data_IF_006541727165
#
_entry.id   IF_006541727165
#
_cell.length_a   1.000
_cell.length_b   1.000
_cell.length_c   1.000
_cell.angle_alpha   90.00
_cell.angle_beta   90.00
_cell.angle_gamma   90.00
#
_symmetry.space_group_name_H-M   'P 1'
#
loop_
_entity.id
_entity.type
_entity.pdbx_description
1 polymer ?
#
# COMPACT_ATOMS: atom_id res chain seq x y z
N UNK A 1 -18.44 47.69 13.48
CA UNK A 1 -19.51 46.54 13.17
C UNK A 1 -18.30 45.84 12.03
N UNK A 2 -17.97 44.44 12.39
CA UNK A 2 -17.47 43.46 11.65
C UNK A 2 -16.85 43.68 10.20
N UNK A 3 -15.37 43.22 10.25
CA UNK A 3 -15.37 41.76 10.47
C UNK A 3 -13.68 41.84 9.90
N UNK A 4 -12.95 41.05 10.98
CA UNK A 4 -11.56 40.94 10.85
C UNK A 4 -12.10 38.93 9.99
N UNK A 5 -11.21 38.56 8.66
CA UNK A 5 -10.40 37.54 8.66
C UNK A 5 -9.52 37.37 7.41
N UNK A 6 -8.12 36.78 7.43
CA UNK A 6 -7.25 36.06 6.81
C UNK A 6 -6.93 36.57 5.22
N UNK A 7 -6.07 36.95 5.34
CA UNK A 7 -5.50 36.66 3.76
C UNK A 7 -4.86 35.25 4.09
N UNK A 8 -4.82 33.80 3.02
CA UNK A 8 -4.18 32.76 3.19
C UNK A 8 -3.23 32.85 2.14
N UNK A 9 -2.23 31.90 2.10
CA UNK A 9 -0.38 32.04 1.97
C UNK A 9 -0.81 30.57 0.75
N UNK A 10 -0.68 30.64 -0.48
CA UNK A 10 -1.07 30.51 -1.80
C UNK A 10 0.56 30.26 -1.88
N UNK A 11 1.45 28.85 -1.33
CA UNK A 11 2.53 28.51 -1.44
C UNK A 11 2.80 27.45 -2.54
N UNK A 12 2.91 28.16 -3.70
CA UNK A 12 3.95 27.46 -4.90
C UNK A 12 3.38 26.03 -4.98
N UNK A 13 3.04 25.15 -6.07
CA UNK A 13 3.09 23.92 -6.85
C UNK A 13 2.83 24.50 -8.35
N UNK A 14 4.39 24.66 -8.98
CA UNK A 14 4.45 24.19 -10.07
C UNK A 14 5.66 24.88 -10.84
N UNK A 15 6.66 24.08 -10.61
CA UNK A 15 8.27 23.58 -11.69
C UNK A 15 8.21 22.16 -12.29
N UNK A 16 8.05 22.72 -13.56
CA UNK A 16 8.77 21.21 -14.64
C UNK A 16 9.92 21.62 -14.74
N UNK A 17 10.69 20.89 -14.41
CA UNK A 17 12.23 20.91 -14.99
C UNK A 17 11.77 19.41 -16.43
N UNK A 18 12.72 20.05 -17.45
CA UNK A 18 13.02 19.60 -18.13
C UNK A 18 14.46 18.87 -17.51
N UNK A 19 14.27 17.31 -17.83
CA UNK A 19 15.60 16.31 -17.79
C UNK A 19 16.81 16.33 -19.39
N UNK A 20 17.72 16.69 -18.96
CA UNK A 20 18.77 16.69 -20.28
C UNK A 20 19.21 14.87 -19.85
N UNK A 21 19.21 14.38 -20.79
CA UNK A 21 20.23 12.80 -20.52
C UNK A 21 21.53 12.63 -20.30
N UNK A 22 21.99 12.73 -19.43
CA UNK A 22 23.22 12.29 -19.18
C UNK A 22 23.54 10.39 -19.20
N UNK A 23 23.58 9.82 -19.42
CA UNK A 23 24.12 8.54 -19.36
C UNK A 23 25.68 8.19 -18.97
N UNK A 24 25.22 8.13 -17.31
CA UNK A 24 25.90 7.82 -16.72
C UNK A 24 26.46 6.25 -16.86
N UNK A 25 27.68 6.12 -16.94
CA UNK A 25 28.04 4.47 -16.80
C UNK A 25 28.66 4.23 -15.67
N UNK A 26 27.97 4.16 -14.80
CA UNK A 26 28.24 3.58 -13.14
C UNK A 26 28.94 2.19 -12.96
N UNK A 27 30.21 2.05 -12.26
CA UNK A 27 31.26 1.02 -12.36
C UNK A 27 29.84 0.37 -11.14
N UNK A 28 29.24 -1.45 -11.40
CA UNK A 28 28.94 -1.88 -10.36
C UNK A 28 29.65 -2.28 -8.96
N UNK A 29 29.41 -1.21 -8.30
CA UNK A 29 29.94 -1.41 -7.03
C UNK A 29 29.22 -2.56 -6.11
N UNK A 30 30.02 -3.85 -5.73
CA UNK A 30 29.48 -4.99 -5.57
C UNK A 30 28.14 -4.73 -4.40
N UNK A 31 26.89 -4.94 -4.31
CA UNK A 31 25.98 -5.23 -2.96
C UNK A 31 26.32 -6.44 -2.37
N UNK A 32 26.54 -5.72 -0.79
CA UNK A 32 26.24 -6.75 -0.22
C UNK A 32 24.52 -6.74 0.46
N UNK A 33 23.67 -7.65 0.61
CA UNK A 33 22.35 -7.25 0.80
C UNK A 33 21.39 -7.87 -0.50
N UNK A 34 21.53 -8.71 -1.11
CA UNK A 34 20.54 -9.18 -2.17
C UNK A 34 18.93 -9.42 -1.73
N UNK A 35 17.83 -8.61 -2.09
CA UNK A 35 16.59 -9.33 -1.60
C UNK A 35 16.61 -10.77 -2.52
N UNK A 36 15.91 -11.90 -1.67
CA UNK A 36 15.14 -12.98 -2.47
C UNK A 36 14.79 -12.83 -4.18
N UNK A 37 15.19 -13.74 -4.83
CA UNK A 37 14.72 -13.71 -6.30
C UNK A 37 13.48 -13.49 -6.13
N UNK A 38 12.48 -14.15 -5.20
CA UNK A 38 10.83 -13.76 -5.07
C UNK A 38 10.23 -12.40 -5.02
N UNK A 39 11.69 -12.01 -4.26
CA UNK A 39 11.03 -10.36 -3.85
C UNK A 39 11.37 -9.36 -4.87
N UNK A 40 12.15 -9.90 -5.75
CA UNK A 40 12.75 -9.21 -6.74
C UNK A 40 11.71 -9.35 -8.07
N UNK A 41 11.03 -11.05 -8.22
CA UNK A 41 10.08 -11.16 -8.75
C UNK A 41 8.35 -10.33 -8.79
N UNK A 42 8.37 -10.50 -7.28
CA UNK A 42 6.93 -9.71 -6.83
C UNK A 42 7.18 -8.45 -7.33
N UNK A 43 8.68 -7.32 -6.83
CA UNK A 43 8.93 -5.93 -6.99
C UNK A 43 8.52 -5.69 -9.23
N UNK A 44 8.79 -7.02 -9.93
CA UNK A 44 8.64 -6.60 -11.29
C UNK A 44 6.88 -7.23 -11.96
N UNK A 45 6.34 -7.17 -10.70
CA UNK A 45 4.78 -7.79 -11.13
C UNK A 45 4.74 -8.89 -11.25
N UNK A 46 5.57 -10.12 -11.37
CA UNK A 46 5.25 -11.47 -11.75
C UNK A 46 4.03 -11.61 -10.51
N UNK A 47 3.27 -12.79 -10.71
CA UNK A 47 2.40 -13.51 -10.16
C UNK A 47 2.74 -14.48 -8.87
N UNK A 48 3.65 -14.36 -8.64
CA UNK A 48 4.34 -14.87 -7.36
C UNK A 48 4.32 -14.53 -6.56
N UNK A 49 3.89 -14.90 -5.28
CA UNK A 49 3.70 -14.36 -3.92
C UNK A 49 4.20 -15.03 -2.53
N UNK A 50 4.24 -14.43 -1.63
CA UNK A 50 4.43 -15.07 -0.15
C UNK A 50 3.53 -15.61 0.70
N UNK A 51 3.44 -16.04 1.95
CA UNK A 51 1.72 -16.72 1.99
C UNK A 51 0.83 -17.83 0.84
N UNK A 52 -0.44 -17.36 1.55
CA UNK A 52 -1.42 -18.19 0.55
C UNK A 52 -1.92 -17.27 -0.03
N UNK A 53 -1.49 -15.31 0.01
CA UNK A 53 -2.61 -14.65 -0.98
C UNK A 53 -4.16 -14.68 0.11
N UNK A 54 -4.47 -13.70 -0.68
CA UNK A 54 -6.15 -13.55 -0.38
C UNK A 54 -7.00 -13.34 -1.28
N UNK A 55 -7.52 -14.60 -2.61
CA UNK A 55 -8.23 -14.24 -3.27
C UNK A 55 -10.01 -12.89 -2.94
N UNK A 56 -9.56 -11.52 -3.03
CA UNK A 56 -10.20 -11.31 -4.43
C UNK A 56 -11.91 -11.70 -3.84
N UNK A 57 -12.57 -11.29 -2.76
CA UNK A 57 -13.78 -11.33 -3.12
C UNK A 57 -14.96 -10.55 -2.04
N UNK A 58 -15.44 -9.70 -2.72
CA UNK A 58 -16.59 -8.64 -2.07
C UNK A 58 -18.08 -9.40 -2.47
N UNK A 59 -18.12 -9.98 -1.54
CA UNK A 59 -19.99 -10.05 -1.39
C UNK A 59 -20.49 -10.71 -2.30
N UNK A 60 -20.90 -11.82 -2.96
CA UNK A 60 -22.02 -12.37 -2.71
C UNK A 60 -22.30 -13.49 -1.52
N UNK A 61 -23.69 -13.70 -0.69
CA UNK A 61 -24.01 -14.96 -0.20
C UNK A 61 -24.33 -16.43 -0.79
N UNK A 62 -24.26 -17.17 -0.43
CA UNK A 62 -23.58 -18.53 -1.06
C UNK A 62 -24.33 -18.46 -2.65
N UNK A 63 -23.14 -18.08 -3.76
CA UNK A 63 -23.99 -18.21 -4.69
C UNK A 63 -24.04 -19.76 -5.16
N UNK A 64 -24.48 -20.02 -5.82
CA UNK A 64 -25.44 -21.34 -6.87
C UNK A 64 -23.67 -21.97 -7.17
N UNK A 65 -22.97 -22.76 -7.27
CA UNK A 65 -22.03 -23.72 -7.77
C UNK A 65 -22.35 -23.76 -9.37
N UNK A 66 -21.93 -23.65 -9.95
CA UNK A 66 -22.08 -23.75 -11.56
C UNK A 66 -20.62 -24.64 -11.79
N UNK A 67 -21.30 -25.87 -11.60
CA UNK A 67 -20.53 -26.99 -11.90
C UNK A 67 -19.77 -27.57 -13.89
N UNK A 68 -18.64 -27.21 -13.54
CA UNK A 68 -17.95 -26.70 -14.80
C UNK A 68 -16.96 -28.96 -14.41
N UNK A 69 -17.71 -29.96 -15.68
CA UNK A 69 -16.71 -30.93 -15.46
C UNK A 69 -15.47 -30.82 -16.65
N UNK A 70 -14.10 -31.26 -16.46
CA UNK A 70 -13.08 -31.93 -17.53
C UNK A 70 -13.29 -32.79 -17.98
N UNK A 71 -12.78 -32.87 -18.97
CA UNK A 71 -13.16 -34.58 -19.87
C UNK A 71 -12.52 -35.81 -18.80
N UNK A 72 -11.63 -35.60 -18.03
CA UNK A 72 -11.93 -36.85 -17.13
C UNK A 72 -12.51 -36.67 -15.82
N UNK A 73 -13.95 -36.06 -15.79
CA UNK A 73 -14.93 -36.20 -15.19
C UNK A 73 -14.90 -36.37 -13.50
N UNK A 74 -13.44 -35.59 -13.52
CA UNK A 74 -12.90 -35.07 -11.66
C UNK A 74 -13.43 -33.74 -11.75
N UNK A 75 -13.89 -33.69 -10.55
CA UNK A 75 -14.91 -31.97 -9.98
C UNK A 75 -13.45 -31.37 -9.84
N UNK A 76 -13.11 -30.51 -10.60
CA UNK A 76 -12.51 -29.46 -10.08
C UNK A 76 -12.39 -27.98 -9.68
N UNK A 77 -12.57 -27.58 -8.69
CA UNK A 77 -13.49 -26.00 -8.27
C UNK A 77 -11.90 -25.12 -8.84
N UNK A 78 -12.54 -24.86 -9.98
CA UNK A 78 -12.11 -23.70 -10.61
C UNK A 78 -12.50 -22.35 -10.03
N UNK A 79 -11.89 -21.32 -9.25
CA UNK A 79 -12.03 -20.48 -8.12
C UNK A 79 -11.54 -19.07 -9.00
N UNK A 80 -12.28 -18.79 -9.11
CA UNK A 80 -12.18 -16.99 -9.17
C UNK A 80 -13.09 -15.62 -8.75
N UNK A 81 -12.56 -14.28 -8.76
CA UNK A 81 -13.40 -13.53 -7.97
C UNK A 81 -12.78 -11.90 -8.09
N UNK A 82 -12.34 -10.56 -7.42
CA UNK A 82 -12.15 -9.58 -6.74
C UNK A 82 -12.07 -9.04 -5.61
N UNK A 83 -10.83 -7.97 -5.43
CA UNK A 83 -10.12 -7.30 -5.58
C UNK A 83 -8.44 -7.82 -4.30
N UNK A 84 -7.36 -7.72 -5.11
CA UNK A 84 -5.76 -7.17 -4.82
C UNK A 84 -5.23 -9.00 -4.24
N UNK A 85 -4.59 -9.67 -5.31
CA UNK A 85 -3.86 -11.17 -4.78
C UNK A 85 -2.23 -10.87 -4.61
N UNK A 86 -2.16 -9.60 -5.70
CA UNK A 86 -0.08 -9.16 -5.72
C UNK A 86 0.03 -8.15 -4.93
N UNK A 87 -1.47 -6.86 -5.52
CA UNK A 87 -0.60 -5.23 -5.32
C UNK A 87 -0.75 -4.64 -3.67
N UNK A 88 -0.99 -5.68 -2.79
CA UNK A 88 -0.26 -5.22 -1.55
C UNK A 88 1.16 -5.59 -1.11
N UNK A 89 1.20 -7.15 -1.60
CA UNK A 89 3.12 -7.31 -1.89
C UNK A 89 3.58 -6.75 -2.81
N UNK A 90 3.56 -6.32 -3.71
CA UNK A 90 3.73 -5.51 -4.60
C UNK A 90 4.30 -4.04 -4.16
N UNK A 91 3.63 -3.63 -3.91
CA UNK A 91 3.73 -2.03 -3.10
C UNK A 91 4.96 -2.37 -1.61
N UNK A 92 4.61 -3.36 -0.85
CA UNK A 92 5.60 -3.66 0.15
C UNK A 92 6.83 -4.03 -0.53
N UNK A 93 6.96 -4.93 -1.73
CA UNK A 93 8.54 -5.48 -1.64
C UNK A 93 9.06 -3.96 -2.61
N UNK A 94 8.72 -3.29 -3.68
CA UNK A 94 8.81 -2.29 -3.96
C UNK A 94 9.44 -1.22 -2.85
N UNK A 95 8.59 -0.82 -2.39
CA UNK A 95 9.63 -0.08 -1.07
C UNK A 95 10.45 -0.60 -0.45
N UNK A 96 10.38 -1.80 -0.27
CA UNK A 96 11.68 -2.24 0.90
C UNK A 96 12.78 -2.64 -0.47
N UNK A 97 12.97 -2.68 -1.48
CA UNK A 97 14.00 -2.54 -2.68
C UNK A 97 14.25 -0.71 -2.98
N UNK A 98 13.13 0.30 -3.07
CA UNK A 98 13.76 1.44 -2.72
C UNK A 98 14.72 2.01 -1.24
N UNK A 99 13.92 1.14 -0.29
CA UNK A 99 14.64 1.55 1.06
C UNK A 99 16.07 1.42 1.25
N UNK A 100 16.34 -0.33 0.41
CA UNK A 100 17.67 -1.15 0.94
C UNK A 100 18.25 0.08 -0.41
N UNK A 101 17.81 0.05 -1.49
CA UNK A 101 18.59 1.24 -2.52
C UNK A 101 19.66 2.57 -1.87
N UNK A 102 18.38 3.19 -0.87
CA UNK A 102 18.90 4.32 -1.31
C UNK A 102 19.44 4.48 0.69
N UNK A 103 19.03 4.01 1.43
CA UNK A 103 19.60 3.56 2.65
C UNK A 103 20.71 2.59 2.93
N UNK A 104 20.55 1.76 2.28
CA UNK A 104 21.66 -0.22 2.65
C UNK A 104 20.59 -0.63 3.64
N UNK A 105 21.56 -1.85 3.74
CA UNK A 105 20.48 -3.21 4.80
C UNK A 105 20.04 -2.56 6.14
N UNK A 106 19.21 -3.43 6.46
CA UNK A 106 18.15 -3.04 7.35
C UNK A 106 17.31 -3.85 8.08
N UNK A 107 16.81 -4.55 9.17
CA UNK A 107 15.96 -5.55 10.04
C UNK A 107 14.83 -5.67 8.63
N UNK A 108 14.63 -4.82 7.90
CA UNK A 108 13.51 -5.11 6.89
C UNK A 108 14.05 -5.69 5.88
N UNK A 109 15.39 -5.51 5.03
CA UNK A 109 15.82 -6.10 3.89
C UNK A 109 16.19 -7.47 4.52
N UNK A 110 16.41 -8.11 5.74
CA UNK A 110 16.69 -9.47 5.99
C UNK A 110 15.61 -10.86 5.51
N UNK A 111 15.83 -11.40 4.73
CA UNK A 111 15.06 -12.38 4.11
C UNK A 111 14.13 -12.82 4.90
N UNK A 112 14.62 -13.47 6.42
CA UNK A 112 12.88 -13.90 6.84
C UNK A 112 11.76 -12.65 7.25
N UNK A 113 12.13 -11.41 7.53
CA UNK A 113 11.70 -10.62 7.84
C UNK A 113 10.61 -9.91 6.38
N UNK A 114 11.45 -9.59 5.49
CA UNK A 114 10.82 -9.55 3.93
C UNK A 114 9.89 -10.53 3.72
N UNK A 115 9.90 -11.78 4.13
CA UNK A 115 8.87 -12.83 3.85
C UNK A 115 7.60 -12.27 4.69
N UNK A 116 8.14 -12.32 6.08
CA UNK A 116 6.98 -11.93 6.92
C UNK A 116 6.42 -10.44 6.75
N UNK A 117 6.61 -9.47 6.04
CA UNK A 117 5.63 -8.39 5.69
C UNK A 117 5.28 -8.65 4.67
N UNK A 118 5.24 -9.38 3.57
CA UNK A 118 5.34 -9.82 2.41
C UNK A 118 3.83 -10.50 2.89
N UNK A 119 3.85 -11.27 3.67
CA UNK A 119 2.91 -12.29 4.01
C UNK A 119 1.85 -11.89 5.26
N UNK A 120 2.02 -10.94 5.97
CA UNK A 120 1.24 -10.03 6.65
C UNK A 120 0.85 -9.04 6.08
N UNK A 121 0.92 -8.19 4.84
CA UNK A 121 0.58 -7.22 4.35
C UNK A 121 -0.95 -7.65 3.40
N UNK A 122 -0.91 -8.81 3.14
CA UNK A 122 -2.56 -9.51 2.90
C UNK A 122 -3.13 -9.79 3.95
N UNK A 123 -2.53 -10.54 5.19
CA UNK A 123 -3.49 -10.62 6.14
C UNK A 123 -4.57 -9.97 6.48
N UNK A 124 -4.58 -9.02 6.65
CA UNK A 124 -6.12 -7.95 7.08
C UNK A 124 -7.41 -8.69 6.28
N UNK A 125 -7.07 -8.83 4.82
CA UNK A 125 -8.16 -8.95 3.91
C UNK A 125 -8.69 -10.83 3.65
N UNK A 126 -8.02 -11.75 4.52
CA UNK A 126 -8.02 -12.57 4.76
C UNK A 126 -9.68 -13.13 5.56
N UNK A 127 -10.34 -13.50 4.86
CA UNK A 127 -11.55 -13.91 5.57
C UNK A 127 -11.61 -14.33 7.19
N UNK A 128 -12.08 -13.74 8.32
CA UNK A 128 -12.34 -14.02 9.32
C UNK A 128 -11.14 -13.43 10.47
N UNK A 129 -10.33 -12.89 9.56
CA UNK A 129 -9.47 -11.36 9.73
C UNK A 129 -9.96 -10.32 10.30
N UNK A 130 -9.45 -8.93 9.54
CA UNK A 130 -10.31 -7.81 10.03
C UNK A 130 -10.44 -7.32 8.16
N UNK A 131 -11.52 -8.24 8.07
CA UNK A 131 -12.63 -8.32 7.23
C UNK A 131 -14.21 -7.56 8.06
N UNK A 132 -13.88 -7.53 9.41
CA UNK A 132 -14.97 -6.81 9.56
C UNK A 132 -16.47 -7.82 9.53
N UNK A 133 -16.36 -8.53 9.84
CA UNK A 133 -17.73 -9.67 9.60
C UNK A 133 -18.11 -9.29 7.87
N UNK A 134 -16.93 -9.35 7.03
CA UNK A 134 -17.49 -9.19 5.49
C UNK A 134 -17.67 -7.91 4.80
N UNK A 135 -17.36 -6.89 6.07
CA UNK A 135 -18.23 -5.36 5.66
C UNK A 135 -16.70 -4.57 5.08
N UNK A 136 -15.32 -5.71 5.07
CA UNK A 136 -14.30 -4.91 5.15
C UNK A 136 -14.06 -3.20 5.64
N UNK A 137 -15.06 -2.96 6.82
CA UNK A 137 -15.52 -1.36 7.12
C UNK A 137 -14.03 -1.03 7.57
N UNK A 138 -13.37 -1.22 7.69
CA UNK A 138 -11.87 -0.44 8.91
C UNK A 138 -10.75 -0.82 7.64
N UNK A 139 -11.16 -0.83 6.70
CA UNK A 139 -10.33 -0.80 5.15
C UNK A 139 -10.61 0.66 4.78
N UNK A 140 -11.91 1.28 5.28
CA UNK A 140 -12.12 2.26 4.35
C UNK A 140 -12.10 3.74 5.36
N UNK A 141 -11.48 4.84 4.82
CA UNK A 141 -11.53 6.26 5.56
C UNK A 141 -11.56 7.56 4.72
N UNK A 142 -12.78 8.13 4.55
CA UNK A 142 -12.84 9.88 4.37
C UNK A 142 -12.16 10.22 5.10
N UNK A 143 -11.08 11.44 4.60
CA UNK A 143 -10.06 12.11 5.21
C UNK A 143 -10.81 13.37 5.12
N UNK A 144 -12.18 13.56 4.04
CA UNK A 144 -13.09 15.06 4.66
C UNK A 144 -14.19 14.59 5.84
N UNK A 145 -14.54 13.50 6.07
CA UNK A 145 -15.74 13.35 7.47
C UNK A 145 -14.59 12.57 8.63
N UNK A 146 -13.37 11.90 8.19
CA UNK A 146 -12.95 11.40 9.37
C UNK A 146 -13.31 9.99 9.85
N UNK A 147 -14.11 9.31 8.84
CA UNK A 147 -15.44 8.08 8.77
C UNK A 147 -15.09 7.04 7.50
N UNK A 148 -15.44 5.78 8.27
CA UNK A 148 -15.72 4.78 7.53
C UNK A 148 -16.95 4.47 6.35
N UNK A 149 -17.18 3.88 6.23
CA UNK A 149 -18.41 3.93 4.89
C UNK A 149 -19.26 3.70 5.68
N UNK A 150 -19.32 3.09 6.85
CA UNK A 150 -21.14 2.64 8.34
C UNK A 150 -20.77 4.16 8.57
N UNK A 151 -20.00 5.31 8.49
CA UNK A 151 -20.50 6.92 9.47
C UNK A 151 -19.74 6.54 10.37
N UNK A 152 -19.05 5.68 10.72
CA UNK A 152 -18.37 5.73 12.60
C UNK A 152 -16.66 5.86 11.94
N UNK A 153 -16.22 6.56 12.97
CA UNK A 153 -14.73 6.98 12.99
C UNK A 153 -13.73 6.11 13.79
N UNK A 154 -14.75 4.87 14.11
CA UNK A 154 -13.70 4.01 14.05
C UNK A 154 -14.85 2.01 14.06
N UNK A 155 -13.82 0.93 13.59
CA UNK A 155 -12.53 1.03 12.73
C UNK A 155 -12.27 1.24 11.78
N UNK A 156 -11.20 1.86 11.35
CA UNK A 156 -11.00 2.74 10.00
C UNK A 156 -9.34 2.45 9.51
N UNK A 157 -8.81 2.88 7.62
CA UNK A 157 -7.61 2.55 7.72
C UNK A 157 -6.65 3.06 8.41
N UNK A 158 -7.09 4.26 8.32
CA UNK A 158 -6.00 5.45 9.07
C UNK A 158 -5.87 5.05 10.82
N UNK A 159 -7.08 4.53 11.47
CA UNK A 159 -6.87 3.78 12.53
C UNK A 159 -6.21 2.80 12.96
N UNK A 160 -6.25 1.59 11.95
CA UNK A 160 -5.49 0.75 11.62
C UNK A 160 -3.89 0.58 11.28
N UNK A 161 -3.62 1.45 10.36
CA UNK A 161 -2.54 1.99 10.12
C UNK A 161 -1.70 2.45 11.38
N UNK A 162 -2.01 3.70 12.18
CA UNK A 162 -1.75 4.02 13.14
C UNK A 162 -1.35 3.24 14.48
N UNK A 163 -2.14 2.42 14.95
CA UNK A 163 -2.09 1.25 15.65
C UNK A 163 -1.20 0.35 15.43
N UNK A 164 -1.44 -0.04 13.96
CA UNK A 164 0.09 -1.27 13.76
C UNK A 164 1.19 -0.59 13.73
N UNK A 165 1.42 0.62 13.62
CA UNK A 165 2.95 1.36 13.56
C UNK A 165 3.47 1.58 14.87
N UNK A 166 2.45 2.33 15.87
CA UNK A 166 2.97 2.35 17.21
C UNK A 166 3.03 0.96 18.21
N UNK A 167 2.26 -0.48 17.37
CA UNK A 167 2.25 -1.66 17.99
C UNK A 167 3.81 -2.43 17.28
N UNK A 168 4.23 -1.98 16.09
CA UNK A 168 5.09 -2.62 15.79
C UNK A 168 6.44 -1.79 16.41
N UNK A 169 6.60 -0.52 16.49
CA UNK A 169 7.65 0.41 17.39
C UNK A 169 7.68 -0.24 18.72
N UNK A 170 6.18 -0.58 19.39
CA UNK A 170 6.21 -1.29 21.40
C UNK A 170 6.97 -2.54 20.97
N UNK A 171 6.78 -2.90 20.06
CA UNK A 171 6.93 -4.90 20.04
C UNK A 171 8.85 -4.93 19.53
N UNK A 172 9.08 -3.68 18.44
CA UNK A 172 10.84 -3.88 18.37
C UNK A 172 11.73 -3.48 19.37
N UNK A 173 11.00 -2.89 20.24
CA UNK A 173 11.89 -2.19 21.40
C UNK A 173 11.85 -3.06 22.56
N UNK A 174 10.76 -3.96 22.82
CA UNK A 174 10.90 -4.99 23.90
C UNK A 174 11.90 -6.33 23.26
N UNK A 175 12.46 -5.91 22.09
CA UNK A 175 13.28 -7.40 20.87
C UNK A 175 12.51 -8.41 20.61
N UNK A 176 10.95 -8.15 20.20
CA UNK A 176 10.41 -9.20 19.69
C UNK A 176 9.95 -8.45 18.01
N UNK A 177 10.72 -8.78 17.77
CA UNK A 177 11.02 -8.46 16.27
C UNK A 177 10.32 -9.18 15.51
N UNK A 178 10.25 -10.27 15.54
CA UNK A 178 9.13 -11.25 14.40
C UNK A 178 8.07 -10.07 14.57
N UNK A 179 7.13 -9.98 15.66
CA UNK A 179 5.99 -9.23 16.13
C UNK A 179 5.90 -8.34 15.44
N UNK A 180 7.26 -7.32 15.94
CA UNK A 180 7.81 -5.77 15.12
C UNK A 180 6.94 -5.94 13.35
N UNK A 181 7.92 -6.90 12.69
CA UNK A 181 8.14 -6.99 11.44
C UNK A 181 6.04 -7.47 11.32
N UNK A 182 5.58 -8.23 11.82
CA UNK A 182 4.18 -8.76 11.35
C UNK A 182 2.84 -7.46 11.93
N UNK A 183 3.57 -6.60 12.57
CA UNK A 183 2.43 -5.10 13.04
C UNK A 183 3.08 -4.22 12.00
N UNK A 184 3.84 -4.31 11.27
CA UNK A 184 4.53 -3.02 10.29
C UNK A 184 3.70 -3.75 9.42
N UNK A 185 4.09 -4.97 8.46
CA UNK A 185 3.06 -6.04 7.74
C UNK A 185 1.60 -5.16 7.32
N UNK A 186 0.90 -5.80 8.54
CA UNK A 186 -0.37 -5.46 8.96
C UNK A 186 -0.80 -3.89 8.73
N UNK A 187 0.23 -2.79 8.80
CA UNK A 187 -0.10 -1.82 9.02
C UNK A 187 0.38 -1.18 7.28
N UNK A 188 1.59 -1.83 6.63
CA UNK A 188 1.38 -1.23 5.26
C UNK A 188 1.00 -1.63 4.58
N UNK A 189 -0.59 -2.87 4.79
CA UNK A 189 -1.89 -3.27 4.28
C UNK A 189 -2.58 -2.06 4.11
N UNK A 190 -3.01 -1.03 5.34
CA UNK A 190 -3.50 -0.19 5.84
C UNK A 190 -3.06 1.41 5.12
N UNK A 191 -1.74 1.21 5.28
CA UNK A 191 -0.96 2.32 3.72
C UNK A 191 -1.81 2.45 2.58
N UNK A 192 -1.29 0.93 2.16
CA UNK A 192 -2.08 1.00 0.68
C UNK A 192 -3.46 1.22 0.26
N UNK A 193 -4.00 1.12 1.28
CA UNK A 193 -6.12 0.89 1.64
C UNK A 193 -6.04 2.83 0.98
N UNK A 194 -5.43 3.44 2.25
CA UNK A 194 -5.20 4.94 2.31
C UNK A 194 -4.62 5.42 0.88
N UNK A 195 -4.12 5.04 -0.01
CA UNK A 195 -3.55 5.48 -0.92
C UNK A 195 -4.98 4.70 -2.07
N UNK A 196 -5.80 3.86 -1.84
CA UNK A 196 -6.65 3.37 -3.17
C UNK A 196 -7.72 4.40 -3.06
N UNK A 197 -7.77 5.07 -4.28
CA UNK A 197 -9.08 6.41 -4.21
C UNK A 197 -10.56 5.88 -4.06
N UNK A 198 -10.56 4.75 -4.02
CA UNK A 198 -11.78 4.45 -3.58
C UNK A 198 -12.68 3.80 -1.87
N UNK A 199 -11.68 3.13 -1.39
CA UNK A 199 -10.90 3.14 0.23
C UNK A 199 -11.31 4.27 0.61
N UNK A 200 -10.32 5.81 0.14
CA UNK A 200 -10.10 6.94 0.69
C UNK A 200 -11.50 7.45 0.46
N UNK A 201 -12.56 7.18 -0.14
CA UNK A 201 -13.68 7.95 -0.55
C UNK A 201 -14.91 7.16 -0.07
N UNK A 202 -14.68 5.92 0.80
CA UNK A 202 -15.82 5.24 1.01
C UNK A 202 -16.96 5.11 -0.05
N UNK A 203 -16.08 4.45 -1.07
CA UNK A 203 -16.88 3.75 -2.44
C UNK A 203 -16.57 2.19 -1.91
N UNK A 204 -17.91 1.61 -2.21
CA UNK A 204 -17.64 0.14 -1.74
C UNK A 204 -17.68 -0.39 -3.03
N UNK A 205 -17.75 -1.69 -3.43
CA UNK A 205 -17.73 -2.90 -4.45
C UNK A 205 -19.38 -2.41 -4.78
N UNK A 206 -20.26 -2.36 -3.81
CA UNK A 206 -21.50 -1.96 -3.80
C UNK A 206 -22.30 -1.02 -4.48
N UNK A 207 -21.78 0.39 -4.68
CA UNK A 207 -22.10 1.66 -4.87
C UNK A 207 -21.31 2.41 -5.94
N UNK A 208 -19.88 1.53 -6.57
CA UNK A 208 -19.20 1.86 -7.80
C UNK A 208 -18.45 0.54 -8.09
N UNK A 209 -17.43 1.57 -9.18
CA UNK A 209 -16.64 0.25 -9.90
C UNK A 209 -15.15 0.08 -9.50
N UNK A 210 -15.20 0.12 -7.80
CA UNK A 210 -13.90 -0.74 -6.79
C UNK A 210 -13.49 -2.01 -7.39
N UNK A 211 -14.39 -2.60 -7.50
CA UNK A 211 -13.03 -3.79 -7.88
C UNK A 211 -12.85 -4.16 -9.35
N UNK A 212 -13.43 -3.49 -10.19
CA UNK A 212 -13.03 -3.65 -11.57
C UNK A 212 -11.59 -2.76 -11.78
N UNK A 213 -11.40 -1.15 -10.65
CA UNK A 213 -10.45 -0.19 -10.57
C UNK A 213 -8.93 -0.94 -10.14
N UNK A 214 -9.48 -2.27 -9.05
CA UNK A 214 -8.35 -2.89 -8.43
C UNK A 214 -7.86 -4.07 -8.90
N UNK A 215 -8.73 -4.58 -9.69
CA UNK A 215 -8.57 -5.52 -10.95
C UNK A 215 -7.99 -5.00 -12.18
N UNK A 216 -7.98 -4.10 -12.59
CA UNK A 216 -7.09 -3.22 -13.72
C UNK A 216 -5.39 -2.79 -12.97
N UNK A 217 -5.71 -2.39 -11.42
CA UNK A 217 -4.23 -1.96 -10.96
C UNK A 217 -3.45 -3.63 -10.93
N UNK A 218 -4.17 -4.52 -10.53
CA UNK A 218 -3.48 -6.29 -10.17
C UNK A 218 -2.87 -6.41 -11.55
N UNK A 219 -3.79 -6.39 -12.51
CA UNK A 219 -3.09 -7.51 -13.90
C UNK A 219 -2.27 -6.14 -14.71
N UNK A 220 -1.61 -4.85 -14.29
CA UNK A 220 -1.14 -4.15 -14.68
C UNK A 220 -0.23 -3.61 -13.84
N UNK A 221 0.48 -4.16 -12.57
CA UNK A 221 1.05 -3.35 -11.60
C UNK A 221 2.48 -3.38 -12.34
N UNK A 222 2.72 -3.95 -12.95
CA UNK A 222 4.12 -3.89 -13.36
C UNK A 222 4.66 -2.61 -13.89
N UNK A 223 3.51 -1.84 -14.82
CA UNK A 223 3.35 -0.52 -15.06
C UNK A 223 3.92 0.51 -14.29
N UNK A 224 3.18 0.40 -12.59
CA UNK A 224 3.11 1.81 -12.37
C UNK A 224 4.82 1.78 -11.33
N UNK A 225 5.56 1.49 -11.63
CA UNK A 225 6.65 1.81 -10.98
C UNK A 225 7.18 2.66 -10.23
N UNK A 226 7.87 2.76 -9.32
CA UNK A 226 8.50 4.50 -9.05
C UNK A 226 9.89 4.32 -9.77
N UNK A 227 9.87 5.84 -10.61
CA UNK A 227 11.29 5.64 -11.41
C UNK A 227 12.38 5.91 -10.64
N UNK A 228 13.56 5.26 -11.54
CA UNK A 228 14.93 5.07 -10.88
C UNK A 228 14.97 4.21 -9.94
N UNK A 229 13.55 3.63 -9.20
CA UNK A 229 14.00 2.76 -8.42
C UNK A 229 14.69 3.56 -6.73
N UNK A 230 14.53 4.68 -6.54
CA UNK A 230 14.76 5.82 -5.57
C UNK A 230 13.91 6.77 -5.29
N UNK A 231 13.95 7.63 -4.15
CA UNK A 231 13.60 8.73 -4.03
C UNK A 231 14.11 9.74 -3.17
N UNK A 232 13.89 11.16 -3.76
CA UNK A 232 14.45 12.10 -3.35
C UNK A 232 13.92 12.61 -1.59
N UNK A 233 15.52 12.93 -1.16
CA UNK A 233 15.81 13.42 0.34
C UNK A 233 15.00 13.96 0.71
N UNK A 234 13.83 15.01 0.30
CA UNK A 234 13.22 15.51 0.60
C UNK A 234 11.70 14.62 1.45
N UNK A 235 11.06 13.69 0.46
CA UNK A 235 10.34 13.05 1.03
C UNK A 235 10.83 11.83 2.16
N UNK A 236 12.10 11.63 2.38
CA UNK A 236 12.72 11.13 3.62
C UNK A 236 12.74 11.52 4.89
N UNK A 237 12.71 13.25 4.51
CA UNK A 237 12.80 14.16 5.82
C UNK A 237 11.57 14.72 5.78
N UNK A 238 10.07 14.59 5.03
CA UNK A 238 9.03 14.71 5.34
C UNK A 238 7.80 13.96 6.16
N UNK A 239 8.96 12.24 6.06
CA UNK A 239 8.69 10.99 6.94
C UNK A 239 8.69 11.16 8.11
N UNK A 240 9.78 12.04 8.29
CA UNK A 240 10.22 12.29 10.19
C UNK A 240 8.89 13.26 10.60
N UNK A 241 9.08 14.03 9.92
CA UNK A 241 8.96 15.77 10.08
C UNK A 241 7.16 15.20 10.63
N UNK A 242 6.64 14.70 9.53
CA UNK A 242 5.08 14.19 9.99
C UNK A 242 4.78 13.26 11.07
N UNK A 243 4.19 13.59 12.06
CA UNK A 243 3.47 12.23 12.76
C UNK A 243 2.90 11.39 11.69
N UNK A 244 2.57 10.01 12.81
CA UNK A 244 2.12 8.70 11.95
C UNK A 244 0.57 9.15 11.84
N UNK A 245 0.04 10.01 12.44
CA UNK A 245 -1.37 9.98 12.25
C UNK A 245 -2.10 11.18 10.96
N UNK A 246 -0.93 12.68 11.07
CA UNK A 246 -1.26 13.45 9.71
C UNK A 246 -0.35 12.88 8.46
N UNK A 247 0.33 12.21 8.79
CA UNK A 247 0.64 11.29 7.28
C UNK A 247 -0.36 10.03 7.19
N UNK A 248 -0.69 9.21 7.80
CA UNK A 248 -1.69 8.27 7.74
C UNK A 248 -3.46 9.26 6.59
N UNK A 249 -3.35 10.40 7.11
CA UNK A 249 -4.01 11.40 6.88
C UNK A 249 -4.10 11.78 5.01
N UNK A 250 -2.71 12.24 5.48
CA UNK A 250 -2.40 13.35 3.98
C UNK A 250 -2.78 12.02 2.73
N UNK A 251 -2.00 10.38 2.76
CA UNK A 251 -2.32 9.58 2.25
C UNK A 251 -3.53 9.38 1.37
N UNK A 252 -4.91 9.41 2.59
CA UNK A 252 -6.11 9.37 1.92
C UNK A 252 -6.36 10.71 1.48
N UNK A 253 -6.05 12.14 1.89
CA UNK A 253 -6.32 13.10 0.91
C UNK A 253 -6.14 13.17 -0.34
N UNK A 254 -4.36 13.16 -0.73
CA UNK A 254 -4.10 12.52 -2.06
C UNK A 254 -5.09 11.88 -3.12
N UNK A 255 -5.05 10.22 -2.57
CA UNK A 255 -6.22 9.39 -3.42
C UNK A 255 -7.50 9.30 -3.39
N UNK A 256 -8.16 10.81 -2.06
CA UNK A 256 -9.71 10.86 -2.44
C UNK A 256 -9.75 11.76 -3.38
N UNK A 257 -8.68 12.77 -4.00
CA UNK A 257 -8.35 13.77 -5.01
C UNK A 257 -8.56 12.67 -6.09
N UNK A 258 -7.82 11.56 -6.32
CA UNK A 258 -8.33 10.65 -7.68
C UNK A 258 -9.23 10.05 -7.78
N UNK A 259 -10.18 10.08 -6.89
CA UNK A 259 -11.45 9.12 -7.09
C UNK A 259 -12.50 9.65 -8.42
N UNK A 260 -12.58 10.96 -8.60
CA UNK A 260 -12.97 11.16 -10.39
C UNK A 260 -12.52 10.38 -11.61
N UNK A 261 -11.16 10.33 -11.05
CA UNK A 261 -10.56 9.36 -12.29
C UNK A 261 -10.25 8.11 -12.12
N UNK A 262 -10.39 7.45 -11.02
CA UNK A 262 -10.46 6.43 -10.72
C UNK A 262 -11.82 5.52 -10.52
N UNK A 263 -13.36 6.15 -10.95
CA UNK A 263 -14.75 5.71 -11.27
C UNK A 263 -14.78 5.84 -13.10
N UNK A 264 -13.61 6.81 -13.65
CA UNK A 264 -13.40 6.67 -14.87
C UNK A 264 -12.94 5.92 -15.46
N UNK A 265 -12.99 4.86 -16.96
CA UNK A 265 -12.12 4.15 -17.00
C UNK A 265 -11.63 4.51 -18.37
N UNK A 266 -11.58 5.46 -18.79
CA UNK A 266 -10.98 6.53 -19.53
C UNK A 266 -9.63 7.10 -18.96
N UNK A 267 -10.27 6.91 -17.47
CA UNK A 267 -8.52 7.82 -16.90
C UNK A 267 -7.98 6.74 -15.93
N UNK A 268 -8.69 5.28 -16.27
CA UNK A 268 -7.73 4.04 -15.09
C UNK A 268 -6.57 4.62 -15.13
N UNK A 269 -5.62 4.68 -15.99
CA UNK A 269 -4.19 4.61 -16.04
C UNK A 269 -3.90 5.57 -15.33
N UNK A 270 -4.03 7.08 -15.53
CA UNK A 270 -3.69 8.40 -14.62
C UNK A 270 -3.89 7.74 -13.49
N UNK A 271 -4.89 7.31 -12.87
CA UNK A 271 -5.41 7.20 -11.46
C UNK A 271 -4.89 6.16 -10.83
N UNK A 272 -4.29 5.20 -11.60
CA UNK A 272 -3.63 3.68 -11.17
C UNK A 272 -2.14 3.96 -11.12
N UNK A 273 -1.81 4.94 -11.73
CA UNK A 273 0.00 5.09 -11.84
C UNK A 273 0.25 6.19 -10.38
N UNK A 274 -0.47 6.87 -10.51
CA UNK A 274 -0.54 8.19 -9.21
C UNK A 274 -1.00 7.40 -7.88
N UNK A 275 -2.02 6.41 -7.99
CA UNK A 275 -2.18 5.97 -7.00
C UNK A 275 -1.51 5.06 -6.16
N UNK A 276 -0.82 4.12 -7.33
CA UNK A 276 0.29 2.47 -6.71
C UNK A 276 1.17 3.48 -6.42
N UNK A 277 2.08 4.77 -7.39
CA UNK A 277 3.36 4.80 -7.14
C UNK A 277 3.24 5.90 -5.41
N UNK A 278 1.76 6.18 -5.21
CA UNK A 278 1.79 7.28 -4.19
C UNK A 278 1.47 6.35 -3.05
N UNK A 279 1.40 4.93 -2.98
CA UNK A 279 0.89 3.99 -2.08
C UNK A 279 2.90 3.34 -1.84
N UNK A 280 3.52 3.33 -3.06
CA UNK A 280 4.78 2.75 -2.97
C UNK A 280 5.76 3.86 -2.19
N UNK A 281 6.21 5.02 -2.41
CA UNK A 281 6.57 5.97 -1.89
C UNK A 281 5.56 5.89 -0.39
N UNK A 282 4.21 6.45 -0.17
CA UNK A 282 4.22 6.03 1.62
C UNK A 282 4.94 4.99 2.57
N UNK A 283 4.65 4.15 1.55
CA UNK A 283 5.19 2.41 2.50
C UNK A 283 6.81 2.47 2.57
N UNK A 284 7.90 3.54 1.64
CA UNK A 284 8.94 3.19 1.49
C UNK A 284 8.63 4.28 2.70
N UNK A 285 8.24 5.66 2.95
CA UNK A 285 8.00 6.71 3.91
C UNK A 285 7.87 5.83 5.30
N UNK A 286 6.73 5.14 5.01
CA UNK A 286 6.44 4.25 6.62
C UNK A 286 6.93 3.58 7.08
N UNK A 287 7.79 3.06 6.48
CA UNK A 287 8.96 2.00 6.63
C UNK A 287 10.26 2.88 7.12
N UNK A 288 10.83 3.84 6.15
CA UNK A 288 11.84 4.57 7.15
C UNK A 288 11.72 5.20 8.29
N UNK A 289 9.95 5.80 8.47
CA UNK A 289 10.07 6.42 10.06
C UNK A 289 9.75 5.03 10.64
N UNK A 290 9.78 4.26 10.80
CA UNK A 290 9.96 3.22 11.88
C UNK A 290 10.93 2.86 11.89
N UNK A 291 12.12 2.69 10.98
CA UNK A 291 13.38 1.88 11.37
C UNK A 291 14.37 3.22 12.25
N UNK A 292 14.13 4.75 11.97
CA UNK A 292 14.73 5.68 12.38
C UNK A 292 14.20 5.61 13.87
N UNK A 293 12.58 5.40 13.95
CA UNK A 293 11.80 5.69 15.58
C UNK A 293 12.50 4.64 16.56
N UNK A 294 12.81 3.00 16.02
CA UNK A 294 13.90 1.84 16.41
C UNK A 294 15.00 1.79 16.43
N UNK A 295 16.20 3.20 15.82
CA UNK A 295 17.35 3.03 15.95
C UNK A 295 17.77 2.26 14.85
N UNK A 296 16.87 1.36 14.02
CA UNK A 296 17.85 0.50 12.56
C UNK A 296 18.35 1.72 11.98
N UNK A 297 17.95 2.30 10.91
CA UNK A 297 18.44 3.18 10.41
C UNK A 297 18.73 4.91 11.36
N UNK A 298 20.33 5.18 10.67
CA UNK A 298 20.46 6.81 10.79
C UNK A 298 19.81 7.89 9.57
N UNK A 299 19.33 9.15 10.14
CA UNK A 299 19.04 10.25 9.58
C UNK A 299 20.27 10.79 8.84
#
# INVERSE_FOLDING_TARGET
MHKKLKQIFIGCLLIILMVSSNVYAGTEKTLKGELPSKVIDIMNGHNVIYGSGVPLAHNKGPVNKTKIRDNSGKIRLTFESGGVDHTHQYIVANAVGILLHDKGDSVLSNKKNVELLLTYTDWPDKFGNETDYGTFVGHFYDPNTGKNWLGRKSPTAKGRAVSYFNAAISEYKKGNIESAIINLGKGSHYIADLNEPHHASNLTALNSNHTKFEKYLDVNRALFKVPGNSLDKALYIEALNLNIDDFAHLAAVYSNGLVGKAQDKSTYYEAAEKSVQHAIINTVQYFYKFSVSVGELKF
#
